data_IF_904713613949
#
_entry.id   IF_904713613949
#
_cell.length_a   1.000
_cell.length_b   1.000
_cell.length_c   1.000
_cell.angle_alpha   90.00
_cell.angle_beta   90.00
_cell.angle_gamma   90.00
#
_symmetry.space_group_name_H-M   'P 1'
#
loop_
_entity.id
_entity.type
_entity.pdbx_description
1 polymer ?
#
# COMPACT_ATOMS: atom_id res chain seq x y z
N UNK A 1 -20.80 -19.20 -8.65
CA UNK A 1 -19.74 -20.10 -9.14
C UNK A 1 -18.55 -19.80 -7.94
N UNK A 2 -17.81 -18.30 -8.26
CA UNK A 2 -16.74 -18.45 -7.54
C UNK A 2 -16.84 -18.13 -5.95
N UNK A 3 -18.30 -18.14 -5.52
CA UNK A 3 -18.52 -17.85 -3.84
C UNK A 3 -19.29 -19.14 -3.41
N UNK A 4 -19.72 -20.08 -4.79
CA UNK A 4 -19.68 -21.00 -3.97
C UNK A 4 -18.70 -22.30 -4.08
N UNK A 5 -17.10 -21.81 -4.70
CA UNK A 5 -16.29 -22.40 -4.48
C UNK A 5 -15.66 -22.09 -3.28
N UNK A 6 -15.70 -20.94 -2.43
CA UNK A 6 -15.28 -20.50 -0.73
C UNK A 6 -16.74 -21.38 0.12
N UNK A 7 -17.56 -21.67 -0.79
CA UNK A 7 -18.59 -21.88 0.73
C UNK A 7 -19.08 -23.41 0.39
N UNK A 8 -18.46 -24.31 -0.46
CA UNK A 8 -18.76 -25.59 -0.98
C UNK A 8 -19.20 -26.27 0.70
N UNK A 9 -20.79 -26.42 0.80
CA UNK A 9 -21.55 -27.07 1.68
C UNK A 9 -21.23 -28.94 1.56
N UNK A 10 -20.56 -28.66 0.14
CA UNK A 10 -20.79 -30.33 0.15
C UNK A 10 -19.33 -30.78 0.40
N UNK A 11 -19.31 -31.04 1.44
CA UNK A 11 -17.87 -31.83 2.38
C UNK A 11 -16.92 -32.82 2.28
N UNK A 12 -16.01 -31.98 1.14
CA UNK A 12 -15.13 -32.20 0.09
C UNK A 12 -14.28 -31.07 0.55
N UNK A 13 -13.74 -30.20 0.47
CA UNK A 13 -12.70 -28.97 0.49
C UNK A 13 -12.05 -29.41 2.42
N UNK A 14 -11.05 -29.05 1.70
CA UNK A 14 -9.58 -29.80 2.97
C UNK A 14 -9.53 -28.27 3.50
N UNK A 15 -8.92 -27.79 4.52
CA UNK A 15 -8.68 -26.37 4.54
C UNK A 15 -7.62 -25.90 4.22
N UNK A 16 -6.66 -26.65 3.97
CA UNK A 16 -5.60 -26.31 2.61
C UNK A 16 -6.08 -25.64 1.39
N UNK A 17 -6.97 -26.37 0.89
CA UNK A 17 -7.68 -26.47 -0.46
C UNK A 17 -8.41 -24.82 -0.52
N UNK A 18 -9.02 -24.51 0.88
CA UNK A 18 -9.58 -23.48 1.16
C UNK A 18 -8.40 -22.16 1.61
N UNK A 19 -7.57 -22.35 2.28
CA UNK A 19 -6.00 -21.40 2.31
C UNK A 19 -5.65 -21.23 0.97
N UNK A 20 -5.32 -22.27 -0.11
CA UNK A 20 -4.54 -21.77 -1.19
C UNK A 20 -5.62 -21.16 -2.11
N UNK A 21 -6.91 -21.49 -2.43
CA UNK A 21 -7.49 -20.74 -3.18
C UNK A 21 -8.05 -18.80 -2.59
N UNK A 22 -7.89 -18.69 -1.08
CA UNK A 22 -7.96 -17.46 -0.73
C UNK A 22 -6.61 -16.63 -1.21
N UNK A 23 -5.85 -17.54 -1.16
CA UNK A 23 -4.22 -17.14 -1.57
C UNK A 23 -4.06 -16.46 -2.81
N UNK A 24 -4.71 -17.12 -3.72
CA UNK A 24 -5.15 -17.01 -5.52
C UNK A 24 -5.83 -15.90 -5.75
N UNK A 25 -7.07 -15.88 -4.65
CA UNK A 25 -7.76 -14.97 -5.03
C UNK A 25 -6.39 -13.27 -4.61
N UNK A 26 -6.42 -13.43 -3.32
CA UNK A 26 -5.91 -12.30 -3.03
C UNK A 26 -4.73 -11.56 -3.97
N UNK A 27 -3.49 -12.94 -4.71
CA UNK A 27 -2.77 -12.77 -5.93
C UNK A 27 -3.51 -12.37 -7.06
N UNK A 28 -4.64 -12.68 -7.35
CA UNK A 28 -5.46 -11.90 -8.38
C UNK A 28 -5.76 -10.80 -7.88
N UNK A 29 -5.88 -10.08 -7.00
CA UNK A 29 -6.96 -8.81 -6.95
C UNK A 29 -8.24 -8.96 -7.00
N UNK A 30 -8.71 -10.27 -6.30
CA UNK A 30 -10.30 -10.66 -5.88
C UNK A 30 -10.76 -10.47 -4.52
N UNK A 31 -9.93 -10.45 -3.55
CA UNK A 31 -10.39 -10.32 -3.08
C UNK A 31 -11.51 -9.64 -1.57
N UNK A 32 -11.44 -8.28 -2.67
CA UNK A 32 -12.19 -6.83 -2.35
C UNK A 32 -14.02 -7.69 -2.46
N UNK A 33 -14.26 -8.33 -3.72
CA UNK A 33 -15.35 -8.94 -3.90
C UNK A 33 -15.85 -10.53 -3.17
N UNK A 34 -15.11 -11.08 -2.28
CA UNK A 34 -15.34 -11.72 -1.50
C UNK A 34 -14.65 -12.27 0.08
N UNK A 35 -14.98 -10.35 0.79
CA UNK A 35 -14.55 -10.38 2.39
C UNK A 35 -15.24 -11.29 3.30
N UNK A 36 -16.82 -11.04 2.47
CA UNK A 36 -16.99 -12.04 3.70
C UNK A 36 -17.00 -13.17 3.77
N UNK A 37 -16.92 -13.99 2.68
CA UNK A 37 -17.05 -15.70 2.54
C UNK A 37 -15.11 -15.84 2.75
N UNK A 38 -14.45 -15.03 2.68
CA UNK A 38 -12.90 -15.34 3.13
C UNK A 38 -13.10 -15.28 4.24
N UNK A 39 -13.46 -14.19 5.43
CA UNK A 39 -13.76 -14.13 6.62
C UNK A 39 -14.66 -15.05 7.46
N UNK A 40 -15.41 -15.78 6.87
CA UNK A 40 -16.33 -16.44 7.18
C UNK A 40 -15.50 -18.06 7.05
N UNK A 41 -14.84 -17.86 6.17
CA UNK A 41 -13.52 -19.29 5.88
C UNK A 41 -12.25 -19.58 6.91
N UNK A 42 -12.03 -18.22 6.98
CA UNK A 42 -10.54 -18.23 7.44
C UNK A 42 -11.04 -18.15 9.48
N UNK A 43 -12.05 -17.97 9.48
CA UNK A 43 -12.51 -17.64 10.88
C UNK A 43 -12.66 -19.28 11.22
N UNK A 44 -13.53 -19.47 10.31
CA UNK A 44 -13.47 -21.04 11.04
C UNK A 44 -12.18 -22.24 10.96
N UNK A 45 -11.57 -22.17 9.97
CA UNK A 45 -10.39 -22.56 9.91
C UNK A 45 -9.29 -22.40 11.32
N UNK A 46 -9.66 -21.10 11.73
CA UNK A 46 -8.65 -20.62 12.81
C UNK A 46 -9.35 -21.17 14.06
N UNK A 47 -10.66 -21.10 13.95
CA UNK A 47 -11.13 -21.81 15.63
C UNK A 47 -10.58 -23.33 15.51
N UNK A 48 -10.65 -23.98 14.77
CA UNK A 48 -10.38 -25.73 14.20
C UNK A 48 -8.90 -25.70 14.38
N UNK A 49 -8.23 -24.66 13.69
CA UNK A 49 -6.82 -24.83 14.21
C UNK A 49 -6.21 -24.36 15.51
N UNK A 50 -6.48 -23.61 16.13
CA UNK A 50 -6.04 -23.61 17.84
C UNK A 50 -6.79 -24.62 18.62
N UNK A 51 -8.22 -24.99 18.26
CA UNK A 51 -8.66 -26.43 19.11
C UNK A 51 -7.64 -27.62 18.81
N UNK A 52 -7.17 -28.00 17.88
CA UNK A 52 -6.05 -29.12 17.74
C UNK A 52 -4.93 -28.89 18.10
N UNK A 53 -4.70 -29.71 18.76
CA UNK A 53 -2.88 -29.85 19.78
C UNK A 53 -2.45 -30.25 18.76
N UNK A 54 -2.50 -30.79 17.26
CA UNK A 54 -1.41 -31.23 16.42
C UNK A 54 -0.92 -30.36 15.25
N UNK A 55 -0.60 -29.32 15.91
CA UNK A 55 0.27 -28.41 14.67
C UNK A 55 1.29 -29.59 14.29
N UNK A 56 1.92 -30.50 14.12
CA UNK A 56 2.50 -31.44 13.91
C UNK A 56 2.72 -32.08 12.64
N UNK A 57 1.38 -32.18 11.69
CA UNK A 57 1.11 -32.86 10.49
C UNK A 57 1.39 -31.34 9.46
N UNK A 58 1.52 -30.25 9.69
CA UNK A 58 1.51 -29.77 8.19
C UNK A 58 2.97 -29.55 7.77
N UNK A 59 3.40 -29.23 6.76
CA UNK A 59 4.95 -29.37 6.01
C UNK A 59 5.17 -27.85 5.94
N UNK A 60 6.24 -27.42 5.53
CA UNK A 60 6.69 -26.06 5.37
C UNK A 60 6.17 -24.83 4.86
N UNK A 61 5.29 -25.20 3.89
CA UNK A 61 4.40 -24.52 2.89
C UNK A 61 3.13 -24.44 3.60
N UNK A 62 2.47 -25.48 4.29
CA UNK A 62 1.29 -25.30 4.39
C UNK A 62 0.84 -24.73 5.73
N UNK A 63 2.24 -24.67 7.38
CA UNK A 63 2.71 -24.00 8.08
C UNK A 63 3.01 -22.66 7.87
N UNK A 64 3.50 -22.19 6.81
CA UNK A 64 3.73 -20.88 6.06
C UNK A 64 2.90 -19.88 5.64
N UNK A 65 1.98 -20.90 4.93
CA UNK A 65 0.41 -19.96 4.24
C UNK A 65 -0.62 -19.73 4.91
N UNK A 66 -1.05 -21.01 6.11
CA UNK A 66 -1.52 -20.15 7.03
C UNK A 66 -0.83 -19.24 8.05
N UNK A 67 -0.04 -19.39 8.54
CA UNK A 67 0.76 -18.24 9.36
C UNK A 67 0.55 -16.85 8.32
N UNK A 68 0.61 -16.47 7.33
CA UNK A 68 0.75 -15.28 6.89
C UNK A 68 -0.81 -15.03 6.75
N UNK A 69 -1.40 -15.81 6.18
CA UNK A 69 -3.08 -15.34 5.61
C UNK A 69 -4.05 -15.03 7.25
N UNK A 70 -3.46 -15.81 8.11
CA UNK A 70 -4.29 -15.61 9.69
C UNK A 70 -3.70 -14.13 9.94
N UNK A 71 -2.62 -14.52 9.94
CA UNK A 71 -1.81 -12.53 10.68
C UNK A 71 -2.20 -11.68 9.60
N UNK A 72 -2.10 -11.42 8.22
CA UNK A 72 -2.91 -10.30 7.27
C UNK A 72 -4.24 -9.97 7.33
N UNK A 73 -5.12 -11.10 8.24
CA UNK A 73 -6.31 -11.14 8.03
C UNK A 73 -6.75 -10.84 10.19
N UNK A 74 -5.78 -10.09 10.51
CA UNK A 74 -5.80 -9.65 11.82
C UNK A 74 -5.81 -10.57 13.35
N UNK A 75 -5.76 -12.19 12.47
CA UNK A 75 -6.03 -12.86 13.48
C UNK A 75 -4.56 -13.40 13.95
N UNK A 76 -4.42 -13.59 15.81
CA UNK A 76 -3.25 -13.48 16.75
C UNK A 76 -2.57 -15.01 16.32
N UNK A 77 -1.54 -15.17 15.23
CA UNK A 77 -0.56 -15.94 15.53
C UNK A 77 0.59 -16.47 15.95
N UNK A 78 1.21 -17.60 16.47
CA UNK A 78 2.36 -17.46 16.81
C UNK A 78 3.55 -18.04 15.98
N UNK A 79 4.69 -17.71 15.74
CA UNK A 79 5.56 -18.35 14.86
C UNK A 79 5.93 -19.46 15.33
N UNK A 80 5.56 -20.14 16.67
CA UNK A 80 5.73 -21.30 17.27
C UNK A 80 5.21 -22.33 16.25
N UNK A 81 5.01 -21.95 15.28
CA UNK A 81 4.32 -23.08 14.63
C UNK A 81 5.14 -23.90 13.34
N UNK A 82 6.40 -23.17 13.36
CA UNK A 82 7.36 -23.18 12.50
C UNK A 82 8.90 -23.32 13.41
N UNK A 83 8.53 -24.03 14.60
CA UNK A 83 9.78 -24.49 15.16
C UNK A 83 10.17 -25.81 15.02
N UNK A 84 9.48 -26.41 14.09
CA UNK A 84 9.89 -27.88 14.10
C UNK A 84 10.54 -27.91 12.74
N UNK A 85 10.89 -27.18 12.00
CA UNK A 85 11.33 -26.55 10.50
C UNK A 85 12.73 -26.44 11.21
N UNK A 86 12.91 -26.40 12.50
CA UNK A 86 14.47 -25.55 13.23
C UNK A 86 15.04 -26.46 14.02
N UNK A 87 16.26 -26.76 13.72
CA UNK A 87 17.18 -27.98 14.44
C UNK A 87 17.42 -27.57 15.94
N UNK A 88 18.12 -27.98 16.45
CA UNK A 88 18.40 -28.21 17.86
C UNK A 88 19.64 -26.35 18.13
N UNK A 89 20.38 -26.12 17.08
CA UNK A 89 20.95 -24.64 16.94
C UNK A 89 20.43 -23.53 16.96
N UNK A 90 18.81 -23.66 16.64
CA UNK A 90 18.07 -22.56 16.58
C UNK A 90 18.17 -22.14 14.97
N UNK A 91 18.53 -23.05 14.10
CA UNK A 91 18.22 -22.64 12.29
C UNK A 91 17.20 -23.01 11.82
N UNK A 92 17.37 -23.18 11.02
CA UNK A 92 16.25 -24.23 9.80
C UNK A 92 17.19 -25.16 9.01
N UNK A 93 16.51 -26.49 9.42
CA UNK A 93 17.13 -27.52 8.99
C UNK A 93 17.30 -27.39 7.49
N UNK A 94 17.97 -28.06 6.87
CA UNK A 94 18.61 -28.18 5.66
C UNK A 94 17.78 -28.87 4.50
N UNK A 95 16.96 -29.86 5.67
CA UNK A 95 15.90 -30.50 5.06
C UNK A 95 14.78 -30.27 3.81
N UNK A 96 15.06 -28.91 4.32
CA UNK A 96 13.65 -27.76 4.53
C UNK A 96 14.15 -26.77 2.76
N UNK A 97 15.31 -26.80 2.68
CA UNK A 97 15.89 -26.35 1.34
C UNK A 97 15.51 -26.80 0.25
N UNK A 98 14.86 -28.26 -0.22
CA UNK A 98 14.70 -28.90 -0.95
C UNK A 98 13.17 -28.52 -1.48
N UNK A 99 12.28 -27.67 -0.62
CA UNK A 99 10.91 -27.71 -0.68
C UNK A 99 10.60 -26.32 -1.11
N UNK A 100 11.20 -26.09 -2.25
CA UNK A 100 10.99 -24.72 -3.13
C UNK A 100 9.29 -24.16 -2.94
N UNK A 101 8.34 -24.75 -3.18
CA UNK A 101 7.09 -23.79 -2.56
C UNK A 101 6.98 -23.52 -1.37
N UNK A 102 7.63 -24.60 0.06
CA UNK A 102 7.69 -24.25 0.96
C UNK A 102 8.41 -22.84 1.42
N UNK A 103 9.89 -22.87 0.82
CA UNK A 103 10.26 -21.77 0.45
C UNK A 103 10.00 -20.11 0.58
N UNK A 104 9.20 -20.62 -1.00
CA UNK A 104 8.34 -19.22 -1.13
C UNK A 104 7.43 -18.57 -0.07
N UNK A 105 6.90 -19.98 0.43
CA UNK A 105 5.64 -19.46 1.62
C UNK A 105 6.39 -19.19 2.86
N UNK A 106 7.47 -19.18 2.78
CA UNK A 106 8.13 -19.33 4.12
C UNK A 106 8.70 -17.79 4.18
N UNK A 107 8.95 -17.33 2.91
CA UNK A 107 9.70 -16.10 2.60
C UNK A 107 8.73 -14.83 2.69
N UNK A 108 7.19 -14.98 2.01
CA UNK A 108 6.36 -14.21 1.61
C UNK A 108 5.83 -14.05 3.45
N UNK A 109 6.08 -15.39 4.08
CA UNK A 109 5.27 -14.97 5.37
C UNK A 109 6.23 -14.63 6.36
N UNK A 110 7.41 -14.49 6.29
CA UNK A 110 8.29 -13.66 6.97
C UNK A 110 8.50 -12.27 7.12
N UNK A 111 8.06 -11.52 6.07
CA UNK A 111 7.66 -10.15 6.06
C UNK A 111 6.49 -9.80 6.58
N UNK A 112 5.84 -10.43 7.43
CA UNK A 112 4.84 -10.13 8.48
C UNK A 112 5.59 -10.26 9.66
N UNK A 113 7.04 -9.77 9.73
CA UNK A 113 7.84 -10.03 11.17
C UNK A 113 7.76 -8.77 11.57
N UNK A 114 7.04 -8.93 13.00
CA UNK A 114 6.94 -7.48 13.90
C UNK A 114 8.09 -7.53 15.31
N UNK A 115 9.35 -8.18 14.76
CA UNK A 115 10.16 -8.63 16.02
C UNK A 115 10.79 -9.82 16.36
N UNK A 116 9.96 -10.83 15.72
CA UNK A 116 10.08 -12.67 15.90
C UNK A 116 11.51 -13.01 15.34
N UNK A 117 12.50 -12.99 16.15
CA UNK A 117 13.83 -13.51 15.49
C UNK A 117 13.72 -15.52 14.58
N UNK A 118 12.69 -16.10 14.92
CA UNK A 118 12.03 -17.06 14.15
C UNK A 118 11.80 -16.63 12.30
N UNK A 119 11.03 -15.73 12.60
CA UNK A 119 11.20 -14.99 11.08
C UNK A 119 12.20 -14.02 10.17
N UNK A 120 12.78 -13.86 11.38
CA UNK A 120 13.94 -13.32 10.58
C UNK A 120 15.06 -14.01 9.89
N UNK A 121 15.11 -15.11 10.71
CA UNK A 121 16.13 -16.25 10.43
C UNK A 121 15.09 -17.24 9.14
N UNK A 122 13.90 -17.09 9.03
CA UNK A 122 13.14 -17.82 7.92
C UNK A 122 13.22 -17.29 6.35
N UNK A 123 13.38 -15.81 6.80
CA UNK A 123 13.56 -14.79 5.68
C UNK A 123 15.32 -15.38 5.03
N UNK A 124 16.13 -15.38 5.54
CA UNK A 124 17.42 -15.28 5.81
C UNK A 124 17.85 -17.15 4.72
N UNK A 125 17.22 -17.92 5.54
CA UNK A 125 17.20 -19.03 5.17
C UNK A 125 16.25 -19.14 4.03
N UNK A 126 14.89 -19.17 3.92
CA UNK A 126 14.50 -19.14 2.57
C UNK A 126 15.08 -18.60 1.68
N UNK A 127 14.92 -16.88 1.30
CA UNK A 127 15.26 -15.87 0.26
C UNK A 127 17.34 -16.94 -0.07
N UNK A 128 17.97 -16.98 0.40
CA UNK A 128 19.30 -17.78 0.04
C UNK A 128 19.26 -18.94 -0.62
N UNK A 129 18.25 -19.78 -0.07
CA UNK A 129 18.04 -21.09 -0.54
C UNK A 129 17.07 -21.20 -2.11
N UNK A 130 16.55 -20.19 -2.05
CA UNK A 130 15.23 -19.43 -3.13
C UNK A 130 16.21 -19.18 -4.23
N UNK A 131 17.57 -18.19 -3.91
CA UNK A 131 18.45 -17.21 -4.98
C UNK A 131 18.96 -18.84 -5.71
N UNK A 132 19.82 -19.59 -4.55
CA UNK A 132 20.20 -20.96 -5.09
C UNK A 132 20.03 -21.82 -5.92
N UNK A 133 18.41 -21.84 -5.96
CA UNK A 133 17.42 -22.32 -6.89
C UNK A 133 17.17 -22.15 -7.69
N UNK A 134 17.31 -21.01 -8.76
CA UNK A 134 16.85 -20.23 -9.77
C UNK A 134 17.51 -21.07 -10.72
N UNK A 135 19.22 -21.41 -11.05
CA UNK A 135 20.20 -22.12 -11.83
C UNK A 135 19.26 -23.49 -11.98
N UNK A 136 18.69 -24.22 -11.52
CA UNK A 136 18.30 -25.67 -11.62
C UNK A 136 16.70 -25.96 -11.23
N UNK A 137 16.13 -24.76 -11.54
CA UNK A 137 14.56 -24.71 -12.06
C UNK A 137 14.18 -24.55 -13.33
N UNK A 138 13.22 -25.10 -13.95
CA UNK A 138 12.60 -24.55 -15.62
C UNK A 138 12.15 -23.24 -15.31
N UNK A 139 12.31 -22.76 -16.93
CA UNK A 139 12.17 -21.20 -17.07
C UNK A 139 11.02 -20.51 -16.26
N UNK A 140 9.50 -21.55 -16.12
CA UNK A 140 8.32 -20.67 -15.53
C UNK A 140 8.81 -20.58 -14.00
N UNK A 141 9.31 -21.85 -13.05
CA UNK A 141 9.13 -21.85 -11.79
C UNK A 141 10.40 -21.16 -11.36
N UNK A 142 11.57 -21.08 -12.23
CA UNK A 142 13.04 -19.90 -11.92
C UNK A 142 12.18 -18.04 -12.00
N UNK A 143 11.13 -18.11 -12.96
CA UNK A 143 10.32 -16.57 -12.80
C UNK A 143 9.51 -16.32 -11.37
N UNK A 144 8.64 -17.39 -11.10
CA UNK A 144 8.33 -17.22 -9.91
C UNK A 144 8.78 -17.04 -8.75
N UNK A 145 10.15 -18.02 -8.74
CA UNK A 145 10.63 -17.77 -7.58
C UNK A 145 11.98 -16.22 -7.69
N UNK A 146 11.95 -15.75 -8.54
CA UNK A 146 12.58 -14.00 -8.74
C UNK A 146 11.74 -13.35 -8.70
N UNK A 147 10.42 -13.52 -8.91
CA UNK A 147 9.46 -12.44 -8.77
C UNK A 147 8.81 -12.52 -7.07
N UNK A 148 8.77 -14.01 -6.66
CA UNK A 148 8.64 -13.66 -5.08
C UNK A 148 9.50 -12.80 -4.32
N UNK A 149 10.93 -13.47 -4.67
CA UNK A 149 12.35 -12.41 -4.21
C UNK A 149 12.04 -11.16 -4.13
N UNK A 150 12.28 -10.50 -5.52
CA UNK A 150 11.92 -8.97 -5.59
C UNK A 150 10.65 -8.31 -5.80
N UNK A 151 9.65 -8.89 -5.37
CA UNK A 151 8.80 -8.55 -5.19
C UNK A 151 7.21 -9.45 -4.34
N UNK A 152 8.33 -9.04 -2.95
CA UNK A 152 7.46 -10.45 -2.33
C UNK A 152 5.66 -9.31 -1.81
N UNK A 153 4.78 -9.98 -1.80
CA UNK A 153 3.17 -9.74 -1.66
C UNK A 153 3.09 -8.70 -0.88
N UNK A 154 3.54 -9.01 0.28
CA UNK A 154 3.26 -8.02 1.49
C UNK A 154 4.11 -6.24 1.01
N UNK A 155 5.34 -6.56 1.08
CA UNK A 155 5.88 -5.17 0.23
C UNK A 155 5.53 -4.79 -0.95
N UNK A 156 4.79 -5.19 -1.70
CA UNK A 156 4.07 -4.62 -3.49
C UNK A 156 2.95 -3.87 -3.55
N UNK A 157 3.18 -3.49 -4.70
CA UNK A 157 1.45 -2.43 -5.30
C UNK A 157 1.00 -3.78 -5.51
N UNK A 158 -0.67 -4.63 -4.75
CA UNK A 158 -1.36 -5.04 -4.74
C UNK A 158 -1.75 -5.11 -6.12
N UNK A 159 -1.83 -4.46 -7.58
CA UNK A 159 -2.52 -4.16 -8.64
C UNK A 159 -1.27 -4.73 -9.52
N UNK A 160 0.18 -4.40 -9.13
CA UNK A 160 1.27 -4.73 -9.83
C UNK A 160 1.06 -6.37 -9.82
N UNK A 161 0.96 -6.72 -8.57
CA UNK A 161 1.39 -8.93 -8.19
C UNK A 161 -0.25 -9.26 -8.81
N UNK A 162 -1.24 -8.59 -9.09
CA UNK A 162 -1.89 -9.09 -9.56
C UNK A 162 -2.17 -9.07 -11.33
N UNK A 163 -1.41 -8.43 -12.15
CA UNK A 163 -0.95 -7.96 -13.41
C UNK A 163 0.18 -9.25 -13.81
N UNK A 164 0.81 -9.22 -13.20
CA UNK A 164 2.34 -10.05 -12.69
C UNK A 164 1.72 -11.80 -12.61
N UNK A 165 0.85 -12.24 -11.45
CA UNK A 165 0.54 -13.33 -11.38
C UNK A 165 -0.47 -13.62 -12.39
N UNK A 166 -1.97 -13.14 -12.84
CA UNK A 166 -2.46 -13.29 -13.92
C UNK A 166 -1.77 -13.90 -14.96
N UNK A 167 -0.58 -13.12 -15.28
CA UNK A 167 0.09 -13.28 -16.34
C UNK A 167 1.05 -14.74 -16.48
N UNK A 168 1.46 -14.71 -15.19
CA UNK A 168 2.66 -16.18 -15.31
C UNK A 168 2.14 -17.55 -15.22
N UNK A 169 -0.25 -16.99 -15.27
CA UNK A 169 -0.52 -18.61 -14.96
C UNK A 169 -1.63 -18.28 -15.88
N UNK A 170 -1.35 -17.62 -16.85
CA UNK A 170 -2.60 -17.57 -17.97
C UNK A 170 -2.72 -18.91 -18.94
N UNK A 171 -1.36 -19.38 -18.88
CA UNK A 171 -0.97 -20.70 -19.92
C UNK A 171 -1.43 -22.10 -18.65
N UNK A 172 -1.83 -22.14 -17.87
CA UNK A 172 -2.15 -22.70 -16.53
C UNK A 172 -2.54 -24.18 -16.84
N UNK A 173 -3.88 -24.05 -17.61
CA UNK A 173 -4.71 -24.90 -17.86
C UNK A 173 -6.44 -24.57 -17.70
N UNK A 174 -6.82 -25.92 -18.55
CA UNK A 174 -8.19 -25.66 -18.72
C UNK A 174 -9.23 -26.26 -17.45
N UNK A 175 -10.25 -25.70 -17.20
CA UNK A 175 -10.79 -26.43 -15.66
C UNK A 175 -11.89 -25.09 -14.91
N UNK A 176 -12.34 -25.58 -13.73
CA UNK A 176 -12.71 -24.71 -13.03
C UNK A 176 -11.94 -23.60 -12.40
N UNK A 177 -10.29 -23.68 -12.88
CA UNK A 177 -9.42 -22.39 -12.42
C UNK A 177 -10.28 -21.60 -13.96
N UNK A 178 -10.50 -21.65 -14.99
CA UNK A 178 -10.88 -20.71 -16.01
C UNK A 178 -12.17 -19.95 -15.42
N UNK A 179 -12.89 -20.24 -14.75
CA UNK A 179 -13.95 -19.17 -14.02
C UNK A 179 -13.40 -18.09 -13.08
N UNK A 180 -12.24 -18.36 -12.27
CA UNK A 180 -11.74 -17.62 -11.70
C UNK A 180 -10.82 -16.42 -12.31
N UNK A 181 -9.96 -17.14 -13.75
CA UNK A 181 -9.26 -16.25 -13.91
C UNK A 181 -9.82 -15.23 -14.80
N UNK A 182 -10.99 -15.89 -15.20
CA UNK A 182 -11.72 -15.24 -16.59
C UNK A 182 -12.36 -13.92 -15.86
N UNK A 183 -12.47 -14.26 -14.59
CA UNK A 183 -13.08 -13.23 -13.35
C UNK A 183 -12.20 -12.27 -13.04
N UNK A 184 -11.45 -13.16 -13.01
CA UNK A 184 -9.70 -11.75 -12.17
C UNK A 184 -9.29 -11.23 -13.44
N UNK A 185 -9.28 -11.65 -14.75
CA UNK A 185 -8.94 -10.75 -16.44
C UNK A 185 -10.23 -9.71 -16.36
N UNK A 186 -12.11 -10.00 -16.03
CA UNK A 186 -12.78 -8.93 -16.35
C UNK A 186 -12.67 -7.64 -14.91
N UNK A 187 -12.62 -8.37 -13.92
CA UNK A 187 -12.38 -7.15 -12.81
C UNK A 187 -11.11 -6.38 -12.84
N UNK A 188 -10.15 -7.06 -13.83
CA UNK A 188 -8.60 -6.15 -13.61
C UNK A 188 -9.06 -5.01 -14.55
N UNK A 189 -9.52 -5.75 -15.79
CA UNK A 189 -10.30 -4.76 -16.66
C UNK A 189 -11.20 -3.96 -16.49
N UNK A 190 -12.50 -4.36 -15.54
CA UNK A 190 -13.34 -3.28 -15.16
C UNK A 190 -12.75 -2.02 -14.36
N UNK A 191 -11.39 -2.46 -13.47
CA UNK A 191 -10.73 -1.44 -12.45
C UNK A 191 -10.35 -0.47 -12.99
N UNK A 192 -9.38 -1.11 -14.80
CA UNK A 192 -8.79 -0.39 -15.19
C UNK A 192 -9.34 1.08 -16.13
N UNK A 193 -10.54 0.61 -16.25
CA UNK A 193 -11.24 1.90 -17.17
C UNK A 193 -11.78 2.57 -15.61
N UNK A 194 -12.54 1.72 -14.79
CA UNK A 194 -12.35 3.08 -13.47
C UNK A 194 -11.13 3.86 -13.59
N UNK A 195 -9.84 3.46 -13.31
CA UNK A 195 -8.74 4.01 -13.02
C UNK A 195 -8.50 5.13 -14.52
N UNK A 196 -8.71 4.53 -15.39
CA UNK A 196 -8.90 5.13 -16.42
C UNK A 196 -9.53 6.87 -16.61
N UNK A 197 -10.90 6.82 -16.03
CA UNK A 197 -11.93 7.57 -15.64
C UNK A 197 -11.52 8.34 -14.66
N UNK A 198 -10.98 8.33 -13.68
CA UNK A 198 -10.37 8.89 -12.36
C UNK A 198 -9.09 10.01 -13.11
N UNK A 199 -8.23 9.42 -13.68
CA UNK A 199 -7.25 9.98 -14.32
C UNK A 199 -7.56 11.05 -15.16
N UNK A 200 -8.95 11.02 -16.23
CA UNK A 200 -9.17 11.98 -17.10
C UNK A 200 -9.60 13.01 -16.03
N UNK A 201 -10.73 12.74 -15.13
CA UNK A 201 -11.08 13.69 -14.00
C UNK A 201 -9.83 14.49 -13.62
N UNK A 202 -8.78 14.08 -13.01
CA UNK A 202 -7.90 14.27 -12.42
C UNK A 202 -7.12 15.11 -13.60
N UNK A 203 -6.46 15.11 -14.82
CA UNK A 203 -6.23 15.65 -15.82
C UNK A 203 -7.18 16.97 -15.84
N UNK A 204 -7.98 16.68 -16.14
CA UNK A 204 -9.40 17.91 -16.51
C UNK A 204 -9.54 18.95 -15.38
N UNK A 205 -9.27 18.23 -14.01
CA UNK A 205 -9.25 19.26 -12.72
C UNK A 205 -8.08 19.92 -13.11
N UNK A 206 -6.84 19.39 -13.01
CA UNK A 206 -5.52 19.87 -13.12
C UNK A 206 -5.43 21.15 -14.43
N UNK A 207 -5.91 20.53 -15.25
CA UNK A 207 -5.66 21.78 -16.38
C UNK A 207 -7.27 22.75 -16.09
N UNK A 208 -7.98 22.87 -15.53
CA UNK A 208 -8.74 23.73 -14.71
C UNK A 208 -8.47 24.94 -13.82
N UNK A 209 -7.59 24.17 -13.04
CA UNK A 209 -6.78 24.96 -11.96
C UNK A 209 -5.94 25.94 -12.79
N UNK A 210 -5.43 26.15 -13.78
CA UNK A 210 -4.24 26.94 -14.29
C UNK A 210 -2.84 26.82 -13.90
N UNK A 211 -2.80 25.99 -12.70
CA UNK A 211 -1.25 26.01 -11.84
C UNK A 211 -0.15 25.70 -12.38
N UNK A 212 -0.05 25.18 -13.71
CA UNK A 212 0.66 24.83 -14.52
C UNK A 212 1.49 26.09 -15.09
N UNK A 213 0.31 26.47 -15.44
CA UNK A 213 0.77 28.31 -16.43
C UNK A 213 1.47 29.08 -15.48
N UNK A 214 1.13 29.48 -14.09
CA UNK A 214 0.88 30.60 -13.16
C UNK A 214 2.11 30.07 -12.60
N UNK A 215 2.15 28.64 -12.37
CA UNK A 215 3.55 28.06 -11.07
C UNK A 215 4.24 27.29 -12.23
N UNK A 216 5.12 27.81 -13.27
CA UNK A 216 5.81 27.03 -14.60
C UNK A 216 6.89 26.29 -13.74
N UNK A 217 7.58 26.58 -12.37
CA UNK A 217 8.70 26.19 -11.71
C UNK A 217 8.66 25.45 -11.16
N UNK A 218 7.05 24.42 -10.79
CA UNK A 218 6.67 23.37 -10.40
C UNK A 218 6.64 22.07 -11.28
N UNK A 219 6.84 21.08 -10.80
CA UNK A 219 6.74 19.71 -11.31
C UNK A 219 5.32 19.06 -11.90
N UNK A 220 5.03 19.36 -12.93
CA UNK A 220 3.85 19.33 -13.53
C UNK A 220 3.56 17.08 -13.79
N UNK A 221 2.86 16.74 -12.94
CA UNK A 221 2.97 14.79 -12.90
C UNK A 221 2.16 14.62 -12.84
N UNK A 222 0.63 15.15 -12.86
CA UNK A 222 -0.24 14.10 -12.28
C UNK A 222 -0.41 12.77 -12.09
N UNK A 223 0.15 12.05 -13.63
CA UNK A 223 0.19 10.71 -13.13
C UNK A 223 1.31 10.05 -12.07
N UNK A 224 1.86 10.77 -12.00
CA UNK A 224 3.22 10.96 -10.52
C UNK A 224 2.18 10.95 -9.29
N UNK A 225 1.61 11.89 -9.30
CA UNK A 225 0.50 12.13 -8.28
C UNK A 225 -0.63 11.04 -7.97
N UNK A 226 -1.06 10.59 -8.88
CA UNK A 226 -2.28 9.92 -8.89
C UNK A 226 -1.96 8.61 -8.62
N UNK A 227 -0.38 8.03 -8.79
CA UNK A 227 -0.09 6.40 -8.28
C UNK A 227 -0.14 6.23 -6.95
N UNK A 228 0.10 7.88 -6.07
CA UNK A 228 0.15 7.38 -5.05
C UNK A 228 -1.42 6.90 -4.45
N UNK A 229 -2.43 7.91 -4.45
CA UNK A 229 -3.85 6.56 -4.01
C UNK A 229 -3.99 5.42 -4.81
N UNK A 230 -3.84 4.87 -6.02
CA UNK A 230 -3.71 4.30 -6.35
C UNK A 230 -3.67 3.10 -5.29
N UNK A 231 -2.10 3.76 -4.57
CA UNK A 231 -1.42 2.55 -4.05
C UNK A 231 -2.08 2.87 -2.42
N UNK A 232 -2.45 3.49 -1.78
CA UNK A 232 -2.58 4.09 -0.40
C UNK A 232 -4.60 3.04 -0.08
N UNK A 233 -5.16 3.74 -1.34
CA UNK A 233 -6.94 3.20 -1.14
C UNK A 233 -7.27 2.52 -2.19
N UNK A 234 -6.85 1.18 -2.60
CA UNK A 234 -6.64 0.27 -4.15
C UNK A 234 -8.20 -0.29 -4.04
N UNK A 235 -8.61 -0.03 -3.60
CA UNK A 235 -10.47 -0.81 -3.55
C UNK A 235 -11.46 0.07 -4.48
N UNK A 236 -12.15 -0.37 -5.76
CA UNK A 236 -12.51 0.05 -6.58
C UNK A 236 -13.38 1.15 -5.81
N UNK A 237 -14.37 0.49 -5.20
CA UNK A 237 -15.43 1.54 -4.67
C UNK A 237 -14.83 3.09 -3.98
N UNK A 238 -13.55 3.08 -3.77
CA UNK A 238 -12.78 4.50 -3.13
C UNK A 238 -12.16 5.41 -3.88
N UNK A 239 -13.05 5.45 -5.60
CA UNK A 239 -12.70 6.54 -6.40
C UNK A 239 -12.77 7.81 -6.00
N UNK A 240 -13.90 8.17 -5.64
CA UNK A 240 -14.25 9.48 -5.16
C UNK A 240 -12.76 10.29 -4.45
N UNK A 241 -12.13 8.73 -3.02
CA UNK A 241 -11.12 9.55 -2.63
C UNK A 241 -9.57 9.40 -3.13
N UNK A 242 -9.28 8.39 -3.80
CA UNK A 242 -8.74 8.35 -4.94
C UNK A 242 -8.51 9.41 -5.92
N UNK A 243 -9.61 10.66 -6.14
CA UNK A 243 -9.44 11.83 -6.83
C UNK A 243 -9.00 12.96 -6.34
N UNK A 244 -9.48 12.99 -5.00
CA UNK A 244 -9.96 14.38 -3.91
C UNK A 244 -8.31 14.16 -3.57
N UNK A 245 -7.59 12.89 -3.23
CA UNK A 245 -6.50 13.02 -3.10
C UNK A 245 -5.62 12.96 -3.59
N UNK A 246 -5.94 12.39 -4.60
CA UNK A 246 -4.93 12.85 -5.90
C UNK A 246 -4.36 14.53 -5.45
N UNK A 247 -5.57 15.54 -5.66
CA UNK A 247 -5.58 16.74 -5.40
C UNK A 247 -4.43 17.30 -4.13
N UNK A 248 -4.54 16.67 -3.38
CA UNK A 248 -4.31 17.24 -2.27
C UNK A 248 -2.58 16.86 -2.40
N UNK A 249 -2.16 15.77 -2.86
CA UNK A 249 -0.91 15.13 -3.14
C UNK A 249 -0.49 16.37 -4.34
N UNK A 250 -0.97 16.87 -5.24
CA UNK A 250 -0.56 17.55 -5.99
C UNK A 250 -0.05 18.72 -4.98
N UNK A 251 -0.82 19.07 -4.09
CA UNK A 251 -0.46 20.19 -3.41
C UNK A 251 1.00 20.19 -2.68
N UNK A 252 1.37 18.76 -2.13
CA UNK A 252 2.36 18.74 -1.36
C UNK A 252 3.67 18.82 -2.24
N UNK A 253 3.95 18.19 -3.70
CA UNK A 253 4.47 18.33 -5.06
C UNK A 253 4.87 19.90 -4.77
N UNK A 254 3.64 20.43 -5.17
CA UNK A 254 3.99 22.56 -5.60
C UNK A 254 4.12 22.94 -4.31
N UNK A 255 3.88 22.79 -2.93
CA UNK A 255 4.29 23.45 -1.56
C UNK A 255 5.96 22.81 -1.51
N UNK A 256 6.37 21.85 -1.55
CA UNK A 256 7.75 21.20 -1.80
C UNK A 256 8.81 21.97 -2.67
N UNK A 257 8.14 22.09 -3.96
CA UNK A 257 8.63 22.71 -4.97
C UNK A 257 9.25 24.29 -4.58
N UNK A 258 8.00 25.09 -4.11
CA UNK A 258 8.00 26.45 -3.56
C UNK A 258 9.44 26.31 -2.20
N UNK A 259 9.21 25.42 -1.79
CA UNK A 259 10.29 25.78 -0.35
C UNK A 259 11.74 24.57 -0.94
N UNK A 260 11.80 24.31 -1.63
CA UNK A 260 13.54 23.52 -1.73
C UNK A 260 13.96 24.40 -3.38
N UNK A 261 13.09 24.67 -4.30
CA UNK A 261 13.57 25.52 -5.16
C UNK A 261 13.32 26.79 -5.60
N UNK A 262 12.31 27.49 -5.22
CA UNK A 262 12.37 28.46 -5.52
C UNK A 262 11.87 29.86 -4.34
N UNK A 263 11.66 29.65 -3.27
CA UNK A 263 11.38 30.66 -2.25
C UNK A 263 12.52 31.02 -1.74
N UNK A 264 12.38 32.24 -1.66
CA UNK A 264 13.52 32.99 -0.79
C UNK A 264 12.81 32.30 0.94
N UNK A 265 13.89 32.50 1.91
CA UNK A 265 13.83 31.98 3.49
C UNK A 265 12.74 32.57 4.07
N UNK A 266 12.96 34.49 3.29
CA UNK A 266 11.73 35.19 3.92
C UNK A 266 10.36 35.43 3.55
N UNK A 267 10.56 35.16 2.07
CA UNK A 267 8.94 34.66 1.70
C UNK A 267 8.49 33.39 2.37
N UNK A 268 9.43 32.50 2.51
CA UNK A 268 9.21 30.66 3.22
C UNK A 268 8.19 31.25 4.52
N UNK A 269 9.02 32.05 5.22
CA UNK A 269 8.62 32.47 6.67
C UNK A 269 7.29 33.03 6.60
N UNK A 270 6.92 34.00 5.67
CA UNK A 270 5.65 34.62 5.56
C UNK A 270 5.14 33.81 5.07
N UNK A 271 5.00 32.61 4.15
CA UNK A 271 4.01 32.11 3.45
C UNK A 271 3.99 30.82 4.75
N UNK A 272 4.31 30.25 5.27
CA UNK A 272 4.50 29.21 6.65
C UNK A 272 3.36 30.01 7.24
N UNK A 273 3.57 31.27 8.03
CA UNK A 273 2.74 32.12 8.70
C UNK A 273 1.54 32.43 8.38
N UNK A 274 0.84 32.59 6.95
CA UNK A 274 -0.18 32.67 5.95
C UNK A 274 -0.73 31.65 6.00
N UNK A 275 -0.25 29.92 6.08
CA UNK A 275 -0.73 28.81 5.99
C UNK A 275 -1.10 28.25 7.45
N UNK A 276 -0.24 28.84 8.64
CA UNK A 276 -0.55 28.33 10.01
C UNK A 276 -1.93 29.05 10.18
N UNK A 277 -2.05 30.41 9.88
CA UNK A 277 -3.27 30.85 10.14
C UNK A 277 -4.36 30.87 9.35
N UNK A 278 -4.20 29.91 8.39
CA UNK A 278 -5.24 29.61 7.25
C UNK A 278 -6.43 30.80 7.16
N UNK A 279 -5.89 31.91 6.91
CA UNK A 279 -6.84 32.77 6.49
C UNK A 279 -6.58 33.83 5.24
N UNK A 280 -7.71 33.79 4.22
CA UNK A 280 -7.69 34.67 3.21
C UNK A 280 -6.89 36.19 3.09
N UNK A 281 -7.30 36.87 4.24
CA UNK A 281 -6.41 38.14 4.72
C UNK A 281 -5.23 38.02 5.13
N UNK A 282 -4.46 37.10 5.25
CA UNK A 282 -3.24 36.77 5.47
C UNK A 282 -1.77 36.91 4.50
N UNK A 283 -2.61 36.43 3.04
CA UNK A 283 -1.58 36.15 2.12
C UNK A 283 -1.26 37.87 0.75
N UNK A 284 -1.95 38.94 2.06
CA UNK A 284 -1.56 39.89 1.21
C UNK A 284 -0.39 41.14 1.02
N UNK A 285 0.24 40.26 1.89
CA UNK A 285 1.92 40.47 1.78
C UNK A 285 2.87 39.17 0.76
N UNK A 286 2.22 38.56 0.43
CA UNK A 286 3.04 37.13 -0.02
C UNK A 286 3.27 37.96 -1.68
N UNK A 287 4.27 37.12 -2.48
CA UNK A 287 4.32 37.28 -3.61
C UNK A 287 3.27 36.90 -4.42
N UNK A 288 2.62 36.88 -5.16
CA UNK A 288 1.72 36.55 -6.70
C UNK A 288 1.86 35.34 -6.49
N UNK A 289 2.87 34.47 -7.23
CA UNK A 289 2.61 32.60 -6.91
C UNK A 289 2.79 32.33 -6.08
N UNK A 290 2.43 32.76 -4.37
CA UNK A 290 2.74 32.06 -3.10
C UNK A 290 0.57 32.49 -3.08
N UNK A 291 0.33 33.56 -3.32
CA UNK A 291 -0.85 33.82 -3.68
C UNK A 291 -2.22 32.86 -4.29
N UNK A 292 -1.74 32.61 -5.57
CA UNK A 292 -2.30 31.42 -6.28
C UNK A 292 -2.34 30.07 -5.64
N UNK A 293 -0.69 29.74 -5.27
CA UNK A 293 -0.84 28.84 -4.76
C UNK A 293 -2.12 28.82 -3.37
N UNK A 294 -1.48 29.61 -2.51
CA UNK A 294 -2.67 29.38 -1.20
C UNK A 294 -3.77 29.60 -1.43
N UNK A 295 -4.92 30.34 -2.51
CA UNK A 295 -5.92 30.19 -2.54
C UNK A 295 -6.29 28.57 -3.11
N UNK A 296 -5.64 28.11 -4.16
CA UNK A 296 -6.36 26.95 -4.90
C UNK A 296 -6.08 25.79 -3.95
N UNK A 297 -4.91 25.67 -2.75
CA UNK A 297 -4.52 25.04 -1.66
C UNK A 297 -5.76 24.99 -0.81
N UNK A 298 -6.12 26.75 -0.65
CA UNK A 298 -7.39 26.94 0.49
C UNK A 298 -8.91 26.17 -0.23
N UNK A 299 -8.98 26.40 -1.72
CA UNK A 299 -10.23 25.82 -2.46
C UNK A 299 -10.28 24.18 -2.33
N UNK A 300 -9.27 23.58 -2.30
CA UNK A 300 -8.98 22.01 -2.39
C UNK A 300 -9.41 21.16 -1.49
N UNK A 301 -8.87 22.44 -0.32
CA UNK A 301 -9.12 21.96 0.92
C UNK A 301 -10.81 21.89 1.91
N UNK A 302 -11.00 23.06 1.22
CA UNK A 302 -12.50 23.27 1.80
C UNK A 302 -13.40 22.18 0.60
N UNK A 303 -13.35 21.84 -0.58
CA UNK A 303 -13.89 21.00 -1.36
C UNK A 303 -13.91 19.47 -0.87
N UNK A 304 -12.64 19.41 -0.40
CA UNK A 304 -12.30 18.19 0.38
C UNK A 304 -13.20 17.71 1.57
N UNK A 305 -13.22 19.40 2.88
CA UNK A 305 -14.01 18.90 3.68
C UNK A 305 -15.58 19.14 3.41
N UNK A 306 -16.47 19.83 2.69
CA UNK A 306 -17.61 19.80 1.96
C UNK A 306 -17.68 18.29 1.87
N UNK A 307 -17.07 17.41 0.89
CA UNK A 307 -17.30 16.41 0.36
C UNK A 307 -17.31 15.05 1.63
N UNK A 308 -16.52 15.62 2.52
CA UNK A 308 -16.27 14.57 4.01
C UNK A 308 -17.38 14.78 4.41
N UNK A 309 -17.79 16.20 4.94
CA UNK A 309 -19.28 16.58 5.55
C UNK A 309 -20.46 15.85 5.28
N UNK A 310 -20.73 15.81 3.76
CA UNK A 310 -21.52 15.25 3.12
C UNK A 310 -21.84 13.70 2.78
N UNK A 311 -20.83 13.21 2.74
CA UNK A 311 -20.43 11.52 2.90
C UNK A 311 -21.11 11.02 3.81
N UNK A 312 -19.87 11.53 5.13
CA UNK A 312 -19.39 10.98 6.34
C UNK A 312 -20.09 11.92 7.47
N UNK A 313 -20.62 12.83 7.58
CA UNK A 313 -21.24 13.30 8.33
C UNK A 313 -19.88 14.39 9.42
N UNK A 314 -18.82 14.37 9.09
CA UNK A 314 -18.00 15.42 9.95
C UNK A 314 -17.07 16.51 9.15
N UNK A 315 -16.68 17.37 9.19
CA UNK A 315 -16.24 18.61 8.86
C UNK A 315 -14.46 18.55 9.29
N UNK A 316 -13.30 17.89 8.19
CA UNK A 316 -12.31 17.70 8.12
C UNK A 316 -11.09 19.05 8.54
N UNK A 317 -11.99 19.96 7.95
CA UNK A 317 -11.16 21.42 7.24
C UNK A 317 -9.98 21.85 8.90
N UNK A 318 -10.72 22.06 10.09
CA UNK A 318 -9.31 22.20 11.33
C UNK A 318 -8.29 21.22 10.97
N UNK A 319 -8.64 19.91 10.75
CA UNK A 319 -7.50 18.64 11.04
C UNK A 319 -6.48 18.89 9.86
N UNK A 320 -7.10 19.50 8.60
CA UNK A 320 -6.57 19.40 7.41
C UNK A 320 -5.54 21.17 7.24
N UNK A 321 -6.49 21.79 7.82
CA UNK A 321 -5.62 23.12 7.72
C UNK A 321 -4.21 23.03 9.10
N UNK A 322 -4.46 22.85 9.84
CA UNK A 322 -3.57 22.20 11.00
C UNK A 322 -2.34 21.43 10.14
N UNK A 323 -2.83 20.26 9.60
CA UNK A 323 -1.74 19.50 8.61
C UNK A 323 -0.75 20.14 7.92
N UNK A 324 -1.89 21.08 6.85
CA UNK A 324 -0.70 21.87 6.16
C UNK A 324 0.11 22.68 6.48
N UNK A 325 -0.43 23.60 8.04
CA UNK A 325 0.68 24.06 8.96
C UNK A 325 2.07 23.35 9.09
N UNK A 326 1.99 22.23 9.59
CA UNK A 326 2.37 21.19 10.48
C UNK A 326 3.32 21.11 9.17
N UNK A 327 3.07 20.23 7.83
CA UNK A 327 4.27 20.29 6.70
C UNK A 327 5.11 21.67 6.22
N UNK A 328 4.02 23.07 6.26
CA UNK A 328 4.71 24.12 5.87
C UNK A 328 6.09 24.68 6.74
N UNK A 329 6.01 23.85 8.28
CA UNK A 329 6.86 24.41 8.85
C UNK A 329 8.02 23.33 9.06
N UNK A 330 7.56 21.96 8.86
CA UNK A 330 8.84 21.14 8.73
C UNK A 330 10.18 21.45 7.24
N UNK A 331 8.80 21.87 6.32
CA UNK A 331 9.31 22.33 5.50
C UNK A 331 10.81 23.68 5.59
N UNK A 332 10.13 24.72 6.04
CA UNK A 332 10.54 26.01 6.75
C UNK A 332 11.64 25.08 7.81
N UNK A 333 11.85 24.53 8.18
CA UNK A 333 12.69 23.84 9.05
C UNK A 333 14.38 23.28 8.00
N UNK A 334 13.61 22.62 7.01
CA UNK A 334 14.86 22.01 5.91
C UNK A 334 15.57 23.09 5.28
N UNK A 335 14.77 24.05 4.98
CA UNK A 335 14.92 25.30 4.38
C UNK A 335 16.12 26.25 5.30
N UNK A 336 15.80 26.39 6.48
CA UNK A 336 16.64 27.20 7.58
C UNK A 336 18.13 26.33 7.67
N UNK A 337 18.09 24.91 7.59
CA UNK A 337 19.21 24.10 7.53
C UNK A 337 19.90 24.14 6.78
N UNK A 338 19.16 24.55 5.14
CA UNK A 338 20.15 24.26 4.52
C UNK A 338 20.74 25.85 4.00
N UNK A 339 20.04 26.96 4.31
CA UNK A 339 20.42 27.96 4.21
C UNK A 339 21.41 28.64 5.29
N UNK A 340 21.81 27.72 6.56
CA UNK A 340 22.25 28.27 7.46
C UNK A 340 23.83 27.12 7.16
N UNK A 341 23.76 26.41 6.33
CA UNK A 341 24.62 24.88 6.49
C UNK A 341 24.60 24.17 7.73
N UNK A 342 23.59 23.97 8.43
CA UNK A 342 23.42 23.10 9.34
C UNK A 342 23.12 21.77 9.35
N UNK A 343 23.84 20.65 9.32
CA UNK A 343 23.93 19.40 8.84
C UNK A 343 23.07 18.83 10.76
N UNK A 344 21.75 18.59 10.42
CA UNK A 344 21.45 18.21 11.66
C UNK A 344 21.75 16.55 11.89
N UNK A 345 21.69 15.95 12.99
CA UNK A 345 22.10 14.56 13.21
C UNK A 345 21.07 13.70 12.68
N UNK A 346 20.81 12.49 12.32
CA UNK A 346 20.11 11.48 12.12
C UNK A 346 18.77 11.61 12.79
N UNK A 347 18.81 11.14 13.99
CA UNK A 347 17.59 11.21 14.88
C UNK A 347 16.70 12.74 14.61
N UNK A 348 17.43 13.86 15.00
CA UNK A 348 16.73 15.15 14.63
C UNK A 348 16.26 15.57 12.88
N UNK A 349 16.67 14.85 11.99
CA UNK A 349 16.37 15.06 10.40
C UNK A 349 15.40 14.16 10.90
N UNK A 350 15.68 12.58 11.05
CA UNK A 350 14.48 11.77 11.20
C UNK A 350 12.93 12.39 11.58
N UNK A 351 12.87 12.90 12.97
CA UNK A 351 12.15 13.69 13.03
C UNK A 351 11.43 14.83 12.62
N UNK A 352 12.33 15.85 11.62
CA UNK A 352 11.25 16.09 10.78
C UNK A 352 10.82 15.90 9.66
N UNK A 353 12.11 14.97 8.92
CA UNK A 353 11.75 14.03 7.78
C UNK A 353 10.22 13.23 7.60
N UNK A 354 9.80 12.88 8.73
CA UNK A 354 8.41 12.04 8.65
C UNK A 354 7.36 13.00 8.45
N UNK A 355 7.47 13.80 8.89
CA UNK A 355 6.31 15.24 8.85
C UNK A 355 6.83 16.42 7.34
N UNK A 356 7.91 16.10 6.68
CA UNK A 356 7.97 17.06 5.43
C UNK A 356 7.81 15.86 4.39
N UNK A 357 7.82 14.59 4.25
CA UNK A 357 6.97 13.98 3.35
C UNK A 357 6.28 13.96 2.89
N UNK A 358 4.91 14.89 3.98
CA UNK A 358 3.68 14.97 3.31
C UNK A 358 2.80 13.83 3.79
N UNK A 359 3.43 12.45 4.17
CA UNK A 359 2.97 11.98 3.74
C UNK A 359 1.22 11.56 4.51
N UNK A 360 1.39 12.17 6.18
CA UNK A 360 0.49 12.33 7.09
C UNK A 360 -0.90 12.60 6.26
N UNK A 361 -0.89 13.88 5.83
CA UNK A 361 -1.75 14.51 5.27
C UNK A 361 -2.56 13.77 4.22
N UNK A 362 -2.03 12.68 3.47
CA UNK A 362 -2.84 11.81 2.83
C UNK A 362 -3.16 11.01 3.64
N UNK A 363 -3.06 10.15 4.49
CA UNK A 363 -3.68 9.70 5.24
C UNK A 363 -4.94 9.92 6.06
N UNK A 364 -4.70 11.08 6.36
CA UNK A 364 -5.89 12.16 7.05
C UNK A 364 -6.63 12.66 6.10
N UNK A 365 -6.48 12.93 4.37
CA UNK A 365 -7.52 12.93 4.04
C UNK A 365 -7.68 11.31 3.56
N UNK A 366 -7.71 10.21 3.34
CA UNK A 366 -7.95 8.88 3.23
C UNK A 366 -8.51 8.70 4.40
N UNK A 367 -8.25 8.83 5.62
CA UNK A 367 -9.68 8.53 6.61
C UNK A 367 -11.05 9.09 6.87
N UNK A 368 -11.11 10.28 6.13
CA UNK A 368 -11.91 11.11 5.98
C UNK A 368 -13.17 10.15 5.06
N UNK A 369 -12.75 9.48 4.03
CA UNK A 369 -13.33 8.87 2.88
C UNK A 369 -13.72 8.31 3.07
N UNK A 370 -13.03 7.20 3.80
CA UNK A 370 -13.35 5.41 3.86
C UNK A 370 -13.89 5.47 5.17
#
# INVERSE_FOLDING_TARGET
MVRDMLFSKEGNKTPLQSMVLIDTLQYMGLDHLFKEEIGSTLSSIYDNFTHQRDHGRHNLFESSLFFRLFREHGYSVSPKMLKKFIDKNGEFKLASSKDIKGLMSLYEASHLNIGEDILRKGKEFSSKHLWDSIEWLDNKHANQVKETLEHPYHMSIQRYKARRYISMHQDDERGCKDVVFELAKSEFNAVQLLHQRELNAILSWWKKAGLAQELSFVRDQPLKWYMWPLTMVPQPHHSKCRIELTKAIAFIYIIDDIFDVYGTLDELSLFTQAINKWDISAINNLPNYMKVCFNALYNVTNEIAEITLKEYGWNPINTLSKSWGKLCNAFLQEAKWFASKQIPNKDEYLRNAVTSSGVFIGLFCAFGMI
#
